data_IF_334387464845
#
_entry.id   IF_334387464845
#
_cell.length_a   1.000
_cell.length_b   1.000
_cell.length_c   1.000
_cell.angle_alpha   90.00
_cell.angle_beta   90.00
_cell.angle_gamma   90.00
#
_symmetry.space_group_name_H-M   'P 1'
#
loop_
_entity.id
_entity.type
_entity.pdbx_description
1 polymer ?
#
# COMPACT_ATOMS: atom_id res chain seq x y z
N UNK A 1 2.02 -19.28 -10.44
CA UNK A 1 2.61 -17.95 -11.13
C UNK A 1 2.90 -18.41 -12.25
N UNK A 2 1.70 -18.43 -12.69
CA UNK A 2 1.93 -18.86 -14.32
C UNK A 2 1.44 -17.71 -15.30
N UNK A 3 0.41 -16.89 -14.61
CA UNK A 3 -0.57 -15.95 -14.91
C UNK A 3 -0.45 -14.61 -14.53
N UNK A 4 0.94 -13.53 -14.98
CA UNK A 4 1.21 -11.84 -14.21
C UNK A 4 0.09 -11.43 -14.01
N UNK A 5 -1.09 -11.60 -14.92
CA UNK A 5 -2.39 -10.48 -14.17
C UNK A 5 -3.31 -11.27 -13.79
N UNK A 6 -4.10 -10.76 -13.02
CA UNK A 6 -5.35 -11.14 -12.68
C UNK A 6 -6.52 -11.15 -13.40
N UNK A 7 -7.80 -11.50 -13.34
CA UNK A 7 -9.33 -11.27 -13.73
C UNK A 7 -9.24 -12.09 -15.32
N UNK A 8 -10.40 -11.61 -15.61
CA UNK A 8 -10.88 -12.60 -16.80
C UNK A 8 -10.51 -12.28 -18.00
N UNK A 9 -9.68 -10.76 -18.45
CA UNK A 9 -8.93 -10.71 -19.60
C UNK A 9 -7.23 -10.80 -19.51
N UNK A 10 -6.54 -10.25 -17.92
CA UNK A 10 -5.14 -11.10 -17.79
C UNK A 10 -4.78 -9.59 -18.34
N UNK A 11 -5.29 -8.58 -19.27
CA UNK A 11 -4.34 -7.63 -20.12
C UNK A 11 -3.98 -6.18 -19.33
N UNK A 12 -4.29 -6.06 -17.80
CA UNK A 12 -3.84 -5.26 -16.78
C UNK A 12 -3.52 -6.02 -15.87
N UNK A 13 -2.25 -5.34 -15.53
CA UNK A 13 -1.64 -5.78 -13.83
C UNK A 13 -2.73 -5.25 -12.98
N UNK A 14 -3.37 -5.98 -12.03
CA UNK A 14 -4.10 -5.90 -10.85
C UNK A 14 -3.49 -5.09 -9.68
N UNK A 15 -4.19 -4.63 -9.24
CA UNK A 15 -3.87 -3.02 -7.93
C UNK A 15 -4.03 -3.73 -6.88
N UNK A 16 -4.76 -5.04 -6.66
CA UNK A 16 -4.75 -5.30 -5.54
C UNK A 16 -5.32 -7.17 -5.84
N UNK A 17 -4.47 -8.44 -4.72
CA UNK A 17 -4.90 -9.72 -4.71
C UNK A 17 -6.39 -9.67 -3.96
N UNK A 18 -7.63 -10.34 -4.99
CA UNK A 18 -8.43 -10.73 -4.60
C UNK A 18 -9.11 -11.98 -5.04
N UNK A 19 -9.46 -12.67 -4.06
CA UNK A 19 -9.04 -14.71 -3.55
C UNK A 19 -10.64 -14.38 -3.05
N UNK A 20 -11.73 -15.40 -3.18
CA UNK A 20 -12.56 -15.81 -2.92
C UNK A 20 -12.48 -16.83 -1.82
N UNK A 21 -13.09 -17.03 -0.57
CA UNK A 21 -12.65 -17.71 1.02
C UNK A 21 -12.73 -18.99 0.16
N UNK A 22 -11.94 -20.02 0.53
CA UNK A 22 -12.40 -21.96 0.10
C UNK A 22 -12.90 -22.23 1.34
N UNK A 23 -14.06 -22.64 0.72
CA UNK A 23 -15.13 -23.36 1.79
C UNK A 23 -15.21 -25.20 1.23
N UNK A 24 -15.38 -25.49 2.11
CA UNK A 24 -15.28 -27.55 1.70
C UNK A 24 -16.44 -27.69 0.69
N UNK A 25 -17.75 -27.04 0.94
CA UNK A 25 -18.72 -26.97 0.21
C UNK A 25 -19.72 -26.43 -0.04
N UNK A 26 -20.00 -25.73 -1.43
CA UNK A 26 -21.08 -25.39 -1.73
C UNK A 26 -20.07 -24.15 -2.29
N UNK A 27 -20.62 -22.70 -2.35
CA UNK A 27 -19.95 -21.40 -3.68
C UNK A 27 -20.13 -20.38 -1.68
N UNK A 28 -18.97 -19.24 -2.43
CA UNK A 28 -19.27 -18.14 -0.94
C UNK A 28 -18.71 -16.84 -1.82
N UNK A 29 -19.39 -15.87 -1.42
CA UNK A 29 -19.29 -14.77 -2.31
C UNK A 29 -18.59 -13.95 -1.41
N UNK A 30 -17.56 -13.69 -0.62
CA UNK A 30 -16.91 -13.43 0.56
C UNK A 30 -15.74 -13.54 -0.16
N UNK A 31 -14.77 -12.30 -0.57
CA UNK A 31 -13.66 -12.14 -0.69
C UNK A 31 -12.73 -11.68 0.26
N UNK A 32 -11.46 -12.22 0.18
CA UNK A 32 -10.10 -11.35 0.60
C UNK A 32 -9.38 -10.36 -0.50
N UNK A 33 -8.77 -9.70 0.22
CA UNK A 33 -8.34 -8.50 -0.69
C UNK A 33 -6.83 -8.17 0.16
N UNK A 34 -6.07 -7.81 -0.46
CA UNK A 34 -4.22 -7.82 -0.18
C UNK A 34 -4.08 -6.84 -1.01
N UNK A 35 -3.45 -5.73 -0.71
CA UNK A 35 -2.62 -4.99 -1.70
C UNK A 35 -1.29 -4.74 -0.44
N UNK A 36 -0.74 -3.84 -1.31
CA UNK A 36 0.83 -3.01 -0.84
C UNK A 36 1.08 -2.07 -1.10
N UNK A 37 1.71 -1.21 -0.39
CA UNK A 37 2.21 0.19 -0.82
C UNK A 37 3.61 0.40 -0.50
N UNK A 38 4.80 0.67 -1.59
CA UNK A 38 6.67 1.08 -1.16
C UNK A 38 6.60 1.80 -2.41
N UNK A 39 7.40 3.27 -2.29
CA UNK A 39 8.54 3.63 -3.38
C UNK A 39 9.79 3.80 -2.65
N UNK A 40 10.53 2.71 -2.98
CA UNK A 40 12.48 2.67 -2.98
C UNK A 40 12.93 4.15 -3.15
N UNK A 41 12.71 5.30 -3.51
CA UNK A 41 12.83 6.37 -3.81
C UNK A 41 12.57 7.38 -2.63
N UNK A 42 11.49 7.39 -2.53
CA UNK A 42 10.96 8.14 -1.74
C UNK A 42 11.32 8.16 -0.45
N UNK A 43 11.23 6.61 0.00
CA UNK A 43 11.87 5.95 1.15
C UNK A 43 13.52 6.26 1.33
N UNK A 44 14.34 6.71 0.27
CA UNK A 44 15.61 6.56 0.60
C UNK A 44 15.74 8.39 0.74
N UNK A 45 14.96 9.15 0.17
CA UNK A 45 14.63 10.61 0.36
C UNK A 45 14.29 10.89 2.40
N UNK A 46 13.39 10.07 2.42
CA UNK A 46 12.76 10.36 4.00
C UNK A 46 12.09 8.89 4.32
N UNK A 47 12.82 8.37 5.13
CA UNK A 47 12.26 7.08 5.46
C UNK A 47 10.81 7.10 5.94
N UNK A 48 10.54 8.58 6.57
CA UNK A 48 9.04 8.73 7.53
C UNK A 48 8.18 9.16 6.41
N UNK A 49 8.50 10.08 5.57
CA UNK A 49 7.54 10.37 4.19
C UNK A 49 7.15 8.56 3.54
N UNK A 50 8.49 8.20 3.41
CA UNK A 50 8.64 6.92 2.57
C UNK A 50 7.24 5.74 2.92
N UNK A 51 7.24 5.59 4.51
CA UNK A 51 6.19 4.96 5.25
C UNK A 51 4.87 5.23 5.14
N UNK A 52 4.67 6.91 5.36
CA UNK A 52 3.49 7.09 5.12
C UNK A 52 2.70 7.01 3.94
N UNK A 53 3.39 7.54 2.46
CA UNK A 53 3.16 6.91 1.48
C UNK A 53 2.59 5.38 1.30
N UNK A 54 3.65 5.10 1.93
CA UNK A 54 3.39 3.16 1.99
C UNK A 54 2.11 2.73 2.38
N UNK A 55 1.68 3.59 3.42
CA UNK A 55 0.33 3.46 3.90
C UNK A 55 -1.05 3.99 3.44
N UNK A 56 -1.25 5.01 2.65
CA UNK A 56 -1.67 5.86 2.03
C UNK A 56 -1.66 5.05 0.19
N UNK A 57 -0.75 4.02 -0.04
CA UNK A 57 -1.18 3.54 -1.42
C UNK A 57 -1.72 2.21 -1.39
N UNK A 58 -0.75 1.65 -0.23
CA UNK A 58 -1.73 0.21 -0.24
C UNK A 58 -3.25 0.21 -0.06
N UNK A 59 -3.54 1.56 0.84
CA UNK A 59 -4.68 1.15 1.25
C UNK A 59 -5.80 1.80 -0.23
N UNK A 60 -5.18 3.36 -0.75
CA UNK A 60 -5.61 3.75 -2.24
C UNK A 60 -5.77 2.50 -3.32
N UNK A 61 -4.87 1.34 -3.22
CA UNK A 61 -5.59 0.06 -4.28
C UNK A 61 -6.89 -1.05 -3.25
N UNK A 62 -6.75 -1.02 -2.49
CA UNK A 62 -8.21 -1.65 -1.60
C UNK A 62 -9.06 -0.42 -2.32
N UNK A 63 -9.25 0.23 -2.18
CA UNK A 63 -10.27 1.31 -2.45
C UNK A 63 -10.59 1.02 -4.09
N UNK A 64 -9.53 1.13 -4.96
CA UNK A 64 -9.63 1.07 -6.07
C UNK A 64 -10.46 -0.39 -6.98
N UNK A 65 -10.26 -1.73 -5.83
CA UNK A 65 -10.77 -2.35 -5.89
C UNK A 65 -11.71 -3.18 -5.76
N UNK A 66 -12.85 -1.53 -5.00
CA UNK A 66 -13.83 -1.56 -4.06
C UNK A 66 -14.06 -1.82 -2.80
N UNK A 67 -12.92 -2.51 -2.36
CA UNK A 67 -12.92 -2.39 -0.75
C UNK A 67 -13.40 -1.26 -0.10
N UNK A 68 -14.19 -1.56 1.60
CA UNK A 68 -13.54 -0.71 2.36
C UNK A 68 -13.18 0.34 3.39
N UNK A 69 -12.33 1.00 2.85
CA UNK A 69 -11.02 1.57 3.91
C UNK A 69 -11.13 1.72 5.35
N UNK A 70 -12.56 1.93 5.82
CA UNK A 70 -12.56 2.04 6.81
C UNK A 70 -12.46 0.26 7.85
N UNK A 71 -12.47 -0.77 7.18
CA UNK A 71 -12.52 -2.06 7.35
C UNK A 71 -11.25 -2.45 7.49
N UNK A 72 -10.07 -1.94 6.61
CA UNK A 72 -8.90 -2.34 6.19
C UNK A 72 -7.93 -2.17 7.65
N UNK A 73 -6.99 -3.64 8.15
CA UNK A 73 -6.13 -3.68 8.46
C UNK A 73 -4.83 -3.30 8.11
N UNK A 74 -3.64 -3.04 8.81
CA UNK A 74 -2.63 -3.16 7.99
C UNK A 74 -1.65 -4.45 8.82
N UNK A 75 -0.61 -4.74 7.95
CA UNK A 75 0.87 -5.15 8.18
C UNK A 75 2.03 -5.18 7.65
N UNK A 76 2.97 -4.70 8.47
CA UNK A 76 3.84 -4.23 8.06
C UNK A 76 5.23 -5.21 7.83
N UNK A 77 6.12 -4.72 6.63
CA UNK A 77 6.98 -5.78 6.27
C UNK A 77 8.31 -4.50 6.17
N UNK A 78 9.18 -4.41 7.45
CA UNK A 78 10.66 -3.68 7.75
C UNK A 78 11.92 -4.45 6.97
N UNK A 79 12.62 -3.62 5.99
CA UNK A 79 14.08 -4.63 6.33
C UNK A 79 14.91 -2.72 5.78
N UNK A 80 15.80 -3.07 6.85
CA UNK A 80 16.71 -1.61 7.00
C UNK A 80 18.46 -2.65 7.04
N UNK A 81 18.99 -2.13 6.73
CA UNK A 81 20.79 -2.05 6.59
C UNK A 81 21.28 -2.40 7.66
N UNK A 82 22.43 -3.14 8.25
CA UNK A 82 22.91 -3.76 9.55
C UNK A 82 22.79 -2.46 10.68
N UNK A 83 22.48 -2.68 11.35
CA UNK A 83 22.76 -1.35 12.28
C UNK A 83 24.35 -1.69 12.87
N UNK A 84 24.78 -0.44 12.96
CA UNK A 84 26.13 -0.66 13.90
C UNK A 84 25.52 0.74 15.40
N UNK A 85 27.11 0.68 15.86
CA UNK A 85 27.04 2.37 16.88
C UNK A 85 26.64 3.09 16.38
N UNK A 86 26.30 3.50 14.99
CA UNK A 86 25.98 5.14 14.21
C UNK A 86 24.66 4.90 14.55
N UNK A 87 24.30 6.59 15.59
CA UNK A 87 22.86 6.37 15.92
C UNK A 87 21.81 7.22 14.38
N UNK A 88 22.57 7.51 13.10
CA UNK A 88 22.13 7.49 11.77
C UNK A 88 21.77 6.69 11.41
N UNK A 89 22.25 5.35 11.99
CA UNK A 89 21.59 3.94 11.41
C UNK A 89 20.32 3.68 11.83
N UNK A 90 20.43 4.18 13.08
CA UNK A 90 18.84 3.69 13.94
C UNK A 90 17.72 4.75 13.68
N UNK A 91 18.13 5.83 13.44
CA UNK A 91 17.02 6.80 13.16
C UNK A 91 16.12 6.65 11.81
N UNK A 92 16.83 5.84 10.88
CA UNK A 92 15.73 5.71 9.59
C UNK A 92 14.80 4.38 9.85
N UNK A 93 14.81 3.07 10.65
CA UNK A 93 13.77 2.09 11.56
C UNK A 93 12.85 3.44 11.79
N UNK A 94 13.26 3.84 13.00
CA UNK A 94 13.10 4.63 14.37
C UNK A 94 11.32 5.77 13.08
N UNK A 95 12.19 6.37 12.09
CA UNK A 95 11.92 7.65 11.26
C UNK A 95 10.17 7.02 10.42
N UNK A 96 10.47 5.60 9.52
CA UNK A 96 9.93 4.99 8.75
C UNK A 96 8.57 4.19 9.72
N UNK A 97 8.56 3.67 11.42
CA UNK A 97 7.92 3.36 12.39
C UNK A 97 7.10 5.04 12.66
N UNK A 98 7.61 5.76 13.06
CA UNK A 98 6.66 7.08 13.19
C UNK A 98 6.18 7.79 11.94
N UNK A 99 6.40 7.80 10.93
CA UNK A 99 5.64 8.12 9.16
C UNK A 99 4.46 6.74 9.35
N UNK A 100 4.43 5.74 9.76
CA UNK A 100 3.48 4.58 9.63
C UNK A 100 2.74 5.15 10.90
N UNK A 101 3.04 5.20 12.25
CA UNK A 101 1.90 5.45 13.31
C UNK A 101 0.87 6.69 13.04
N UNK A 102 1.84 7.49 12.29
CA UNK A 102 1.13 8.39 12.24
C UNK A 102 -0.04 8.15 11.18
N UNK A 103 0.09 7.94 10.03
CA UNK A 103 -0.90 7.81 9.11
C UNK A 103 -1.84 6.57 9.42
N UNK A 104 -1.40 5.75 10.39
CA UNK A 104 -2.29 4.83 11.15
C UNK A 104 -3.30 5.91 12.11
N UNK A 105 -3.18 6.82 13.13
CA UNK A 105 -3.76 7.18 13.81
C UNK A 105 -4.63 8.72 12.92
N UNK A 106 -4.40 8.69 11.55
CA UNK A 106 -4.70 9.61 11.09
C UNK A 106 -5.84 9.38 9.89
N UNK A 107 -5.39 8.06 9.64
CA UNK A 107 -6.84 7.18 8.77
C UNK A 107 -7.67 6.97 10.19
N UNK A 108 -7.24 6.44 11.36
CA UNK A 108 -8.36 5.44 12.30
C UNK A 108 -7.77 4.38 12.14
N UNK A 109 -7.27 3.56 11.72
CA UNK A 109 -6.82 2.27 11.01
C UNK A 109 -5.55 1.29 11.99
N UNK A 110 -5.85 0.16 12.56
CA UNK A 110 -4.87 0.05 13.09
C UNK A 110 -3.95 -0.72 12.47
N UNK A 111 -2.42 -1.51 12.40
CA UNK A 111 -1.97 -3.03 12.35
C UNK A 111 -2.12 -3.94 13.10
N UNK A 112 -1.91 -5.35 12.46
CA UNK A 112 -2.57 -6.59 13.46
C UNK A 112 -0.89 -6.52 13.93
N UNK A 113 -0.04 -6.35 13.52
CA UNK A 113 1.87 -6.63 13.40
C UNK A 113 2.43 -6.29 12.46
N UNK A 114 3.39 -7.04 12.83
CA UNK A 114 4.63 -6.87 11.32
C UNK A 114 5.53 -7.60 11.61
N UNK A 115 6.63 -7.27 10.69
CA UNK A 115 8.43 -8.44 10.94
C UNK A 115 9.78 -7.42 10.38
N UNK A 116 10.25 -7.18 11.48
CA UNK A 116 11.41 -6.25 10.52
C UNK A 116 12.79 -7.10 10.63
N UNK A 117 13.74 -6.40 10.02
CA UNK A 117 14.77 -6.90 9.85
C UNK A 117 16.04 -6.06 9.61
N UNK A 118 17.20 -6.34 10.15
CA UNK A 118 18.37 -5.42 9.99
C UNK A 118 19.53 -6.05 10.13
N UNK A 119 19.53 -6.84 8.53
CA UNK A 119 20.39 -7.54 7.74
C UNK A 119 20.33 -7.15 6.42
N UNK A 120 19.98 -5.85 5.99
CA UNK A 120 19.98 -5.41 4.51
C UNK A 120 21.45 -4.59 3.76
N UNK A 121 22.33 -5.21 4.94
CA UNK A 121 23.79 -5.01 4.34
C UNK A 121 24.64 -5.90 3.40
N UNK A 122 25.18 -5.83 2.17
CA UNK A 122 25.98 -6.55 1.21
C UNK A 122 26.87 -5.81 0.97
N UNK A 123 28.10 -6.50 1.85
CA UNK A 123 30.00 -5.72 1.16
C UNK A 123 29.28 -4.00 1.59
N UNK A 124 29.09 -3.55 0.71
CA UNK A 124 29.55 -2.08 0.48
C UNK A 124 28.08 -1.23 0.15
N UNK A 125 27.18 -2.29 -0.30
CA UNK A 125 25.80 -1.84 -0.26
C UNK A 125 25.02 -2.35 0.58
N UNK A 126 24.24 -1.26 0.95
CA UNK A 126 23.03 -1.25 1.76
C UNK A 126 21.70 -1.36 1.08
N UNK A 127 20.39 -1.75 1.40
CA UNK A 127 19.27 -1.50 0.81
C UNK A 127 18.81 -0.25 1.35
N UNK A 128 18.05 0.35 0.57
CA UNK A 128 17.28 1.40 0.94
C UNK A 128 16.34 1.42 2.05
N UNK A 129 16.25 2.49 3.29
CA UNK A 129 15.10 2.42 4.10
C UNK A 129 14.02 1.82 3.55
N UNK A 130 13.32 0.53 3.81
CA UNK A 130 12.40 -0.60 3.82
C UNK A 130 10.72 -0.53 4.82
N UNK A 131 9.77 0.17 4.66
CA UNK A 131 8.43 -0.32 4.96
C UNK A 131 7.68 -0.37 4.20
N UNK A 132 7.39 -1.46 3.72
CA UNK A 132 6.54 -2.29 3.00
C UNK A 132 4.75 -2.15 3.91
N UNK A 133 3.94 -1.80 3.21
CA UNK A 133 2.74 -1.76 4.11
C UNK A 133 1.72 -2.41 3.25
N UNK A 134 1.22 -3.19 3.80
CA UNK A 134 -0.09 -4.67 3.27
C UNK A 134 -0.87 -3.94 3.88
N UNK A 135 -2.53 -4.04 3.15
CA UNK A 135 -3.29 -3.48 3.42
C UNK A 135 -4.37 -4.59 3.50
N UNK A 136 -5.53 -5.47 4.36
CA UNK A 136 -6.18 -6.26 3.88
C UNK A 136 -7.19 -5.85 4.52
N UNK A 137 -8.45 -5.94 3.66
CA UNK A 137 -9.56 -6.43 3.54
C UNK A 137 -10.81 -7.46 3.27
N UNK A 138 -11.77 -7.27 3.52
CA UNK A 138 -12.66 -8.69 2.94
C UNK A 138 -14.19 -7.88 2.75
N UNK A 139 -14.29 -8.28 1.37
CA UNK A 139 -15.52 -7.77 0.73
C UNK A 139 -16.09 -9.02 0.33
N UNK A 140 -17.35 -8.13 -0.88
CA UNK A 140 -18.47 -9.35 -1.65
C UNK A 140 -17.70 -9.31 -2.61
N UNK A 141 -18.02 -10.65 -3.53
CA UNK A 141 -17.98 -10.35 -4.84
C UNK A 141 -18.25 -9.70 -5.39
N UNK A 142 -19.61 -9.26 -5.90
CA UNK A 142 -20.55 -8.63 -6.27
C UNK A 142 -19.92 -6.68 -6.12
N UNK A 143 -19.06 -6.35 -5.71
CA UNK A 143 -18.86 -5.14 -5.41
C UNK A 143 -17.02 -4.78 -5.65
N UNK A 144 -16.59 -5.73 -6.05
CA UNK A 144 -15.49 -5.95 -6.53
C UNK A 144 -15.08 -5.16 -8.07
N UNK A 145 -14.33 -4.19 -7.88
CA UNK A 145 -14.12 -3.82 -9.33
C UNK A 145 -12.48 -4.23 -9.46
N UNK A 146 -12.55 -4.35 -11.34
CA UNK A 146 -11.18 -4.83 -11.56
C UNK A 146 -10.93 -3.78 -12.95
N UNK A 147 -8.97 -3.53 -13.14
CA UNK A 147 -8.86 -2.06 -13.77
C UNK A 147 -9.30 -2.37 -15.34
N UNK A 148 -9.82 -3.21 -16.02
CA UNK A 148 -10.03 -2.97 -17.48
C UNK A 148 -10.97 -1.53 -17.69
N UNK A 149 -11.45 -1.72 -18.73
CA UNK A 149 -12.23 -0.66 -19.25
C UNK A 149 -13.31 -1.35 -19.33
N UNK A 150 -14.75 -1.47 -19.00
CA UNK A 150 -16.01 -2.46 -19.12
C UNK A 150 -16.24 -1.77 -20.59
N UNK A 151 -16.67 -0.75 -20.94
CA UNK A 151 -17.16 -0.61 -22.35
C UNK A 151 -16.96 0.67 -23.09
N UNK A 152 -17.68 0.70 -24.55
CA UNK A 152 -17.11 1.83 -25.18
C UNK A 152 -18.01 2.84 -24.82
N UNK A 153 -17.53 3.98 -24.65
CA UNK A 153 -18.38 5.14 -24.04
C UNK A 153 -18.45 5.49 -22.93
N UNK A 154 -17.64 4.52 -21.80
CA UNK A 154 -17.33 5.03 -20.53
C UNK A 154 -16.36 6.16 -20.11
N UNK A 155 -16.72 6.97 -19.36
CA UNK A 155 -16.27 8.15 -19.19
C UNK A 155 -14.41 8.09 -18.48
N UNK A 156 -14.01 8.57 -18.07
CA UNK A 156 -12.48 8.47 -17.51
C UNK A 156 -12.28 9.71 -16.99
N UNK A 157 -12.49 10.31 -15.90
CA UNK A 157 -12.24 10.94 -14.78
C UNK A 157 -10.85 10.87 -14.02
N UNK A 158 -10.31 12.26 -14.01
CA UNK A 158 -8.81 12.18 -13.25
C UNK A 158 -9.15 12.79 -12.12
N UNK A 159 -9.08 12.30 -10.68
CA UNK A 159 -9.27 13.25 -10.03
C UNK A 159 -7.79 13.55 -9.50
N UNK A 160 -7.46 14.83 -8.89
CA UNK A 160 -6.31 15.51 -9.01
C UNK A 160 -6.54 16.79 -8.43
N UNK A 161 -5.43 17.28 -6.99
CA UNK A 161 -5.64 18.50 -6.16
C UNK A 161 -5.12 19.52 -7.63
N UNK A 162 -5.55 20.60 -7.51
CA UNK A 162 -4.92 21.56 -7.88
C UNK A 162 -3.40 22.20 -7.62
N UNK A 163 -2.99 22.93 -8.18
CA UNK A 163 -1.74 23.47 -7.92
C UNK A 163 -2.06 24.66 -7.79
N UNK A 164 -1.12 25.55 -6.52
CA UNK A 164 -1.20 26.57 -6.04
C UNK A 164 -0.14 27.77 -7.40
N UNK A 165 -0.15 28.72 -6.99
CA UNK A 165 0.71 29.90 -7.44
C UNK A 165 2.19 29.24 -7.69
N UNK A 166 2.89 28.63 -7.27
CA UNK A 166 4.40 27.92 -7.35
C UNK A 166 4.05 26.45 -7.84
N UNK A 167 3.29 25.74 -8.59
CA UNK A 167 3.19 24.97 -9.50
C UNK A 167 3.32 23.43 -7.76
N UNK A 168 2.65 23.95 -6.97
CA UNK A 168 2.95 22.61 -5.54
C UNK A 168 1.53 22.61 -5.13
N UNK A 169 0.74 21.70 -5.19
CA UNK A 169 -0.05 21.04 -4.58
C UNK A 169 -0.55 21.85 -4.02
N UNK A 170 -2.29 22.69 -4.04
CA UNK A 170 -3.24 23.20 -2.72
C UNK A 170 -3.38 22.75 -2.10
N UNK A 171 -2.76 21.71 -0.89
CA UNK A 171 -3.63 20.97 -0.30
C UNK A 171 -4.86 21.78 0.99
N UNK A 172 -5.13 23.31 1.22
CA UNK A 172 -6.10 23.70 1.55
C UNK A 172 -7.58 23.18 0.73
N UNK A 173 -7.52 22.69 -0.16
CA UNK A 173 -8.31 22.05 -1.12
C UNK A 173 -9.66 20.89 -0.24
N UNK A 174 -8.51 19.95 0.46
CA UNK A 174 -8.87 18.90 0.95
C UNK A 174 -8.93 18.66 2.75
N UNK A 175 -8.77 19.79 3.11
CA UNK A 175 -8.49 19.92 4.61
C UNK A 175 -10.03 20.61 4.97
#
# INVERSE_FOLDING_TARGET
VYMPFGGKYQLTETQSMVAKLPVAKGDCDTVTMMSYGFDPYLSSWSPYHGAVYAVLESLSRIVTAGGDYKKVRFTFQEYFRRMSEDPKRWSQPFAALLGAYNAQIGFGLPSIGGKDSMSGTFNDIDVPPTLVSFAVDIAKEKDIITPELKAVGDQLVLFTIKKDEFDLPDYAQVM
#
